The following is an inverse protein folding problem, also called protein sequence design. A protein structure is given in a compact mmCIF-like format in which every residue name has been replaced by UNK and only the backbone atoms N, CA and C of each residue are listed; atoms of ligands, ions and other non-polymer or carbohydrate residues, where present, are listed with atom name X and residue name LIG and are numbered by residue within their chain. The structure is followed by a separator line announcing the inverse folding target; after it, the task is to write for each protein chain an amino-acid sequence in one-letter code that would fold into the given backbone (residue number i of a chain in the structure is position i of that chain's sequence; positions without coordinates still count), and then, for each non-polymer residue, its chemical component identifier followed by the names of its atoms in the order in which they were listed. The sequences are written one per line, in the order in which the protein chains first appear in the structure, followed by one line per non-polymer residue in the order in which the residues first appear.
data_IF_937096494847
#
_entry.id   IF_937096494847
#
_cell.length_a   1.000
_cell.length_b   1.000
_cell.length_c   1.000
_cell.angle_alpha   90.00
_cell.angle_beta   90.00
_cell.angle_gamma   90.00
#
_symmetry.space_group_name_H-M   'P 1'
#
loop_
_entity.id
_entity.type
_entity.pdbx_description
1 polymer ?
#
# COMPACT_ATOMS: atom_id res chain seq x y z
N UNK A 1 -22.31 -16.60 8.86
CA UNK A 1 -20.80 -17.83 9.12
C UNK A 1 -19.95 -17.36 9.94
N UNK A 2 -19.53 -18.18 10.61
CA UNK A 2 -18.44 -17.76 11.35
C UNK A 2 -17.45 -19.02 11.01
N UNK A 3 -16.39 -18.49 11.68
CA UNK A 3 -14.81 -19.14 10.87
C UNK A 3 -13.69 -18.78 11.72
N UNK A 4 -12.32 -19.55 11.72
CA UNK A 4 -11.23 -19.09 12.14
C UNK A 4 -10.46 -18.09 11.86
N UNK A 5 -9.86 -17.22 11.91
CA UNK A 5 -9.30 -16.11 10.80
C UNK A 5 -7.92 -15.94 11.47
N UNK A 6 -6.66 -14.78 10.91
CA UNK A 6 -5.92 -14.45 11.11
C UNK A 6 -6.20 -13.24 11.08
N UNK A 7 -5.58 -12.57 12.25
CA UNK A 7 -5.23 -11.17 12.40
C UNK A 7 -3.89 -10.47 12.33
N UNK A 8 -3.42 -9.52 11.64
CA UNK A 8 -2.02 -9.17 11.31
C UNK A 8 -1.78 -7.78 11.91
N UNK A 9 -1.31 -7.18 12.74
CA UNK A 9 -0.92 -6.10 12.98
C UNK A 9 0.16 -5.37 11.76
N UNK A 10 -0.03 -4.85 10.63
CA UNK A 10 0.38 -4.61 9.38
C UNK A 10 1.55 -3.68 9.67
N UNK A 11 1.59 -2.68 10.42
CA UNK A 11 2.89 -1.61 11.20
C UNK A 11 3.97 -2.37 11.90
N UNK A 12 3.19 -3.90 12.80
CA UNK A 12 4.28 -3.98 13.24
C UNK A 12 5.27 -5.57 12.52
N UNK A 13 4.53 -5.96 12.11
CA UNK A 13 4.75 -7.22 10.42
C UNK A 13 5.70 -6.67 10.07
N UNK A 14 5.63 -4.76 9.72
CA UNK A 14 6.47 -4.35 8.60
C UNK A 14 7.61 -3.78 9.26
N UNK A 15 7.72 -3.82 10.71
CA UNK A 15 9.05 -3.54 11.05
C UNK A 15 9.69 -4.78 11.75
N UNK A 16 9.12 -6.10 11.52
CA UNK A 16 9.66 -7.14 12.11
C UNK A 16 10.21 -7.22 10.76
N UNK A 17 9.53 -7.51 9.18
CA UNK A 17 10.44 -7.71 8.39
C UNK A 17 11.30 -6.42 7.94
N UNK A 18 11.31 -5.48 8.28
CA UNK A 18 12.58 -4.71 8.23
C UNK A 18 13.86 -5.06 9.09
N UNK A 19 13.58 -5.74 10.58
CA UNK A 19 14.64 -6.17 11.19
C UNK A 19 15.08 -7.51 10.56
N UNK A 20 14.15 -8.86 9.79
CA UNK A 20 14.48 -9.76 9.58
C UNK A 20 15.62 -9.41 8.15
N UNK A 21 15.28 -8.72 7.24
CA UNK A 21 16.37 -8.22 6.03
C UNK A 21 17.12 -7.52 6.65
N UNK A 22 17.38 -6.17 7.45
CA UNK A 22 18.53 -6.12 8.06
C UNK A 22 19.88 -6.77 8.45
N UNK A 23 18.86 -7.83 9.21
CA UNK A 23 19.42 -8.91 10.19
C UNK A 23 20.50 -10.04 8.95
N UNK A 24 19.77 -10.16 7.68
CA UNK A 24 20.58 -10.97 6.49
C UNK A 24 21.74 -9.72 6.17
N UNK A 25 21.63 -8.73 6.82
CA UNK A 25 22.76 -8.15 5.85
C UNK A 25 22.46 -6.75 4.53
N UNK A 26 21.18 -7.24 4.23
CA UNK A 26 20.28 -6.16 3.16
C UNK A 26 20.82 -5.11 3.47
N UNK A 27 20.95 -4.03 2.87
CA UNK A 27 20.69 -2.45 2.48
C UNK A 27 19.63 -2.10 2.81
N UNK A 28 18.82 -1.06 3.61
CA UNK A 28 17.59 -0.47 3.53
C UNK A 28 17.74 0.72 3.45
N UNK A 29 17.79 1.69 2.21
CA UNK A 29 18.06 2.84 1.98
C UNK A 29 16.43 3.70 1.25
N UNK A 30 16.30 4.95 2.38
CA UNK A 30 15.32 5.67 1.75
C UNK A 30 15.89 6.59 0.22
N UNK A 31 15.47 6.24 -0.97
CA UNK A 31 15.80 7.32 -2.52
C UNK A 31 14.63 7.01 -2.96
N UNK A 32 14.85 8.15 -3.89
CA UNK A 32 13.68 9.07 -4.76
C UNK A 32 14.19 8.51 -5.90
N UNK A 33 13.71 7.79 -6.97
CA UNK A 33 14.63 7.51 -7.85
C UNK A 33 13.27 8.31 -8.89
N UNK A 34 13.83 8.89 -9.67
CA UNK A 34 13.15 9.46 -11.23
C UNK A 34 13.26 8.22 -12.39
N UNK A 35 14.22 7.37 -12.72
CA UNK A 35 13.98 6.51 -13.16
C UNK A 35 14.38 5.15 -13.30
N UNK A 36 14.00 3.89 -13.94
CA UNK A 36 15.08 2.89 -13.65
C UNK A 36 16.23 2.53 -13.77
N UNK A 37 16.61 3.35 -15.01
CA UNK A 37 17.82 3.49 -14.71
C UNK A 37 18.75 4.00 -14.03
N UNK A 38 18.42 5.64 -13.42
CA UNK A 38 18.83 5.88 -12.02
C UNK A 38 19.57 4.48 -11.06
N UNK A 39 18.29 3.67 -10.69
CA UNK A 39 18.80 1.93 -9.99
C UNK A 39 19.88 1.80 -10.45
N UNK A 40 20.38 1.94 -11.53
CA UNK A 40 21.54 0.73 -11.87
C UNK A 40 22.59 1.58 -12.07
N UNK A 41 22.61 2.94 -12.30
CA UNK A 41 23.60 3.58 -11.67
C UNK A 41 24.01 3.84 -10.29
N UNK A 42 23.36 4.08 -9.57
CA UNK A 42 23.28 4.06 -8.34
C UNK A 42 24.21 2.78 -7.68
N UNK A 43 24.17 1.03 -8.70
CA UNK A 43 24.80 0.22 -7.91
C UNK A 43 25.54 -0.37 -9.17
N UNK A 44 27.05 -0.27 -9.52
CA UNK A 44 27.64 -0.97 -10.55
C UNK A 44 27.10 -2.43 -10.75
N UNK A 45 27.07 -3.23 -10.10
CA UNK A 45 26.91 -4.75 -10.00
C UNK A 45 25.64 -5.16 -9.82
N UNK A 46 24.43 -4.62 -9.97
CA UNK A 46 23.24 -5.08 -9.90
C UNK A 46 23.23 -6.31 -11.35
N UNK A 47 22.74 -7.11 -11.04
CA UNK A 47 22.36 -8.24 -12.47
C UNK A 47 20.66 -8.65 -12.52
N UNK A 48 20.01 -8.15 -11.41
CA UNK A 48 18.55 -8.02 -11.68
C UNK A 48 18.03 -7.43 -10.67
N UNK A 49 16.76 -6.02 -11.05
CA UNK A 49 16.45 -5.44 -10.45
C UNK A 49 14.82 -5.83 -10.25
N UNK A 50 14.60 -5.42 -9.23
CA UNK A 50 13.16 -5.88 -8.83
C UNK A 50 12.24 -4.64 -8.94
N UNK A 51 11.20 -4.21 -9.80
CA UNK A 51 10.50 -2.81 -9.61
C UNK A 51 9.40 -3.70 -9.04
N UNK A 52 9.02 -2.96 -7.50
CA UNK A 52 7.75 -2.88 -6.39
C UNK A 52 7.59 -1.58 -6.51
N UNK A 53 7.55 -0.99 -7.18
CA UNK A 53 6.78 0.60 -6.94
C UNK A 53 5.57 1.06 -6.84
N UNK A 54 4.80 0.00 -6.92
CA UNK A 54 3.13 0.02 -6.59
C UNK A 54 3.03 1.58 -7.64
N UNK A 55 1.83 2.37 -7.31
CA UNK A 55 1.62 3.41 -8.00
C UNK A 55 2.46 4.41 -8.26
N UNK A 56 3.92 4.21 -8.21
CA UNK A 56 5.17 4.96 -8.00
C UNK A 56 5.44 4.57 -9.51
N UNK A 57 5.06 3.49 -10.40
CA UNK A 57 5.53 2.86 -11.61
C UNK A 57 4.84 4.00 -12.73
N UNK A 58 3.63 4.66 -12.13
CA UNK A 58 3.31 5.61 -13.55
C UNK A 58 3.23 6.72 -13.92
N UNK A 59 4.69 7.16 -13.31
CA UNK A 59 5.46 8.31 -13.57
C UNK A 59 6.98 7.94 -13.41
N UNK A 60 7.40 6.64 -12.89
CA UNK A 60 8.37 6.22 -13.23
C UNK A 60 9.04 6.31 -14.18
N UNK A 61 9.74 6.67 -15.13
CA UNK A 61 10.81 7.00 -16.15
C UNK A 61 11.37 5.56 -16.46
N UNK A 62 11.34 5.06 -18.17
CA UNK A 62 11.17 3.63 -18.07
C UNK A 62 10.40 2.55 -17.93
N UNK A 63 9.38 3.18 -17.17
CA UNK A 63 7.86 2.24 -16.99
C UNK A 63 6.85 3.04 -17.63
N UNK A 64 6.49 4.07 -17.25
CA UNK A 64 5.27 5.04 -17.37
C UNK A 64 4.19 4.20 -17.55
N UNK A 65 3.46 3.30 -16.83
CA UNK A 65 2.33 2.48 -16.80
C UNK A 65 1.08 3.40 -16.51
N UNK A 66 0.66 3.83 -17.64
CA UNK A 66 -0.76 4.21 -17.33
C UNK A 66 -1.81 3.73 -17.09
N UNK A 67 -1.55 2.31 -16.97
CA UNK A 67 -2.95 1.78 -16.43
C UNK A 67 -2.83 1.54 -15.14
N UNK A 68 -2.34 1.90 -14.30
CA UNK A 68 -2.01 2.36 -13.26
C UNK A 68 -3.29 3.54 -12.60
N UNK A 69 -4.01 3.19 -11.17
CA UNK A 69 -4.67 3.85 -10.77
C UNK A 69 -5.04 3.86 -9.46
N UNK A 70 -4.90 4.83 -8.68
CA UNK A 70 -5.57 4.10 -7.24
C UNK A 70 -6.48 4.08 -6.73
N UNK A 71 -6.92 3.29 -5.72
CA UNK A 71 -8.09 3.04 -5.15
C UNK A 71 -8.14 3.96 -3.57
N UNK A 72 -8.61 4.71 -3.18
CA UNK A 72 -8.77 4.95 -1.88
C UNK A 72 -9.50 4.34 -0.79
N UNK A 73 -8.75 3.86 0.17
CA UNK A 73 -9.32 3.34 1.38
C UNK A 73 -9.32 4.24 2.62
N UNK A 74 -10.44 4.69 3.26
CA UNK A 74 -10.35 5.40 4.40
C UNK A 74 -10.78 3.97 6.00
N UNK A 75 -10.55 4.18 6.85
CA UNK A 75 -10.31 3.67 7.74
C UNK A 75 -9.90 4.76 9.09
N UNK A 76 -10.68 4.14 10.15
CA UNK A 76 -10.38 4.44 11.30
C UNK A 76 -10.28 3.71 12.68
N UNK A 77 -8.93 3.98 13.08
CA UNK A 77 -8.39 3.08 14.31
C UNK A 77 -8.95 3.39 15.50
N UNK A 78 -9.88 2.37 16.59
CA UNK A 78 -10.20 3.52 17.53
C UNK A 78 -9.78 2.23 18.72
N UNK A 79 -9.74 2.64 20.06
CA UNK A 79 -9.26 1.80 21.27
C UNK A 79 -10.41 1.18 21.45
N UNK A 80 -10.92 -0.10 21.28
CA UNK A 80 -11.76 -0.96 22.05
C UNK A 80 -11.48 -2.63 22.59
N UNK A 81 -10.28 -2.55 23.85
CA UNK A 81 -9.89 -3.76 24.21
C UNK A 81 -10.52 -4.99 24.40
N UNK A 82 -11.62 -4.55 24.80
CA UNK A 82 -12.91 -5.51 24.73
C UNK A 82 -13.57 -6.66 23.93
N UNK A 83 -13.19 -5.77 22.14
CA UNK A 83 -13.86 -6.04 21.23
C UNK A 83 -12.56 -7.47 20.25
N UNK A 84 -12.62 -8.48 20.49
CA UNK A 84 -11.78 -9.79 20.22
C UNK A 84 -12.23 -10.45 18.69
N UNK A 85 -13.23 -10.36 18.15
CA UNK A 85 -13.80 -10.86 17.06
C UNK A 85 -13.88 -10.12 15.93
N UNK A 86 -13.13 -10.34 15.09
CA UNK A 86 -13.15 -10.19 13.78
C UNK A 86 -15.25 -9.85 13.08
N UNK A 87 -15.58 -8.84 12.78
CA UNK A 87 -16.72 -9.01 12.19
C UNK A 87 -16.67 -7.98 10.27
N UNK A 88 -17.01 -8.87 9.54
CA UNK A 88 -17.18 -8.56 8.19
C UNK A 88 -18.64 -8.40 7.76
N UNK A 89 -19.08 -7.55 7.11
CA UNK A 89 -20.68 -7.11 6.55
C UNK A 89 -20.51 -6.70 5.21
N UNK A 90 -20.49 -7.51 4.18
CA UNK A 90 -20.89 -7.07 2.48
C UNK A 90 -21.91 -6.88 2.46
N UNK A 91 -22.24 -5.43 2.01
CA UNK A 91 -24.02 -5.11 1.29
C UNK A 91 -23.96 -5.76 -0.12
N UNK A 92 -23.76 -6.83 -0.74
CA UNK A 92 -24.53 -7.38 -1.69
C UNK A 92 -23.07 -7.57 -3.20
N UNK A 93 -23.15 -7.79 -3.88
CA UNK A 93 -22.04 -7.54 -5.03
C UNK A 93 -22.21 -6.66 -5.75
N UNK A 94 -21.69 -5.69 -6.18
CA UNK A 94 -21.06 -4.56 -6.24
C UNK A 94 -21.63 -3.29 -5.72
N UNK A 95 -21.70 -3.47 -4.35
CA UNK A 95 -21.54 -2.26 -3.56
C UNK A 95 -20.23 -2.15 -2.97
N UNK A 96 -20.34 -0.95 -3.57
CA UNK A 96 -18.76 -0.33 -2.52
C UNK A 96 -18.24 0.05 -1.31
N UNK A 97 -19.55 -0.64 -0.39
CA UNK A 97 -19.54 -0.27 1.27
C UNK A 97 -19.50 -1.62 1.55
N UNK A 98 -18.15 -1.55 2.33
CA UNK A 98 -17.67 -2.74 2.89
C UNK A 98 -17.21 -2.04 4.48
N UNK A 99 -18.38 -2.98 5.38
CA UNK A 99 -18.30 -2.61 6.55
C UNK A 99 -17.66 -3.77 7.34
N UNK A 100 -16.38 -3.47 8.00
CA UNK A 100 -15.57 -4.58 9.20
C UNK A 100 -14.61 -3.95 9.56
N UNK A 101 -14.69 -4.54 11.22
CA UNK A 101 -14.09 -4.78 12.39
C UNK A 101 -13.03 -5.40 12.76
N UNK A 102 -11.97 -5.36 12.44
CA UNK A 102 -10.65 -5.78 13.01
C UNK A 102 -10.03 -5.75 13.81
N UNK A 103 -10.36 -6.41 14.82
CA UNK A 103 -8.97 -6.41 16.04
C UNK A 103 -7.75 -6.30 16.00
N UNK A 104 -6.71 -5.20 16.09
CA UNK A 104 -5.11 -5.74 15.85
C UNK A 104 -4.51 -6.33 17.20
N UNK A 105 -4.11 -7.22 16.90
CA UNK A 105 -2.99 -7.99 18.12
C UNK A 105 -2.25 -7.01 18.22
N UNK A 106 -2.30 -7.23 19.81
CA UNK A 106 -0.89 -5.77 20.87
C UNK A 106 -1.79 -5.64 21.87
N UNK A 107 -1.21 -5.17 22.92
CA UNK A 107 -1.64 -5.05 24.04
C UNK A 107 -2.55 -3.78 24.50
N UNK A 108 -2.28 -2.68 23.15
CA UNK A 108 -3.31 -1.40 23.09
C UNK A 108 -4.89 -1.57 22.92
N UNK A 109 -4.82 -2.58 22.29
CA UNK A 109 -6.70 -2.59 22.47
C UNK A 109 -7.00 -2.23 21.33
N UNK A 110 -5.94 -1.79 19.90
CA UNK A 110 -6.60 -1.09 19.18
C UNK A 110 -7.50 -2.28 17.92
N UNK A 111 -8.35 -1.30 17.11
CA UNK A 111 -9.83 -1.72 16.74
C UNK A 111 -9.85 -1.23 15.15
N UNK A 112 -9.26 -1.62 14.03
CA UNK A 112 -9.84 -1.35 12.70
C UNK A 112 -11.23 -1.28 12.61
N UNK A 113 -11.48 0.09 11.86
CA UNK A 113 -13.31 0.35 11.86
C UNK A 113 -13.17 0.37 10.10
N UNK A 114 -13.84 0.04 9.30
CA UNK A 114 -13.84 -0.14 7.98
C UNK A 114 -14.62 0.00 6.78
N UNK A 115 -15.29 0.86 5.97
CA UNK A 115 -13.96 1.69 5.18
C UNK A 115 -14.96 1.91 3.99
N UNK A 116 -13.93 2.20 3.01
CA UNK A 116 -14.11 3.10 1.70
C UNK A 116 -13.66 2.31 0.73
N UNK A 117 -13.90 2.93 -0.29
CA UNK A 117 -13.08 2.35 -1.64
C UNK A 117 -13.51 3.39 -2.92
N UNK A 118 -12.68 3.81 -3.12
CA UNK A 118 -12.98 5.36 -4.11
C UNK A 118 -12.14 5.16 -5.27
N UNK A 119 -12.55 4.57 -6.26
CA UNK A 119 -11.62 4.70 -7.48
C UNK A 119 -11.05 5.82 -8.15
N UNK A 120 -9.96 6.14 -8.61
CA UNK A 120 -9.43 7.28 -8.78
C UNK A 120 -8.86 8.45 -7.81
N UNK A 121 -9.28 8.51 -6.77
CA UNK A 121 -9.46 9.60 -5.84
C UNK A 121 -7.79 9.47 -5.05
N UNK A 122 -7.30 10.44 -5.19
CA UNK A 122 -6.11 11.24 -4.94
C UNK A 122 -5.42 11.91 -3.75
N UNK A 123 -7.21 11.95 -3.18
CA UNK A 123 -6.90 13.00 -1.87
C UNK A 123 -6.25 12.42 -1.06
N UNK A 124 -5.36 12.81 -0.37
CA UNK A 124 -4.33 11.86 0.71
C UNK A 124 -4.73 11.76 2.23
N UNK A 125 -5.89 13.06 2.20
CA UNK A 125 -6.75 13.56 3.92
C UNK A 125 -8.01 12.56 4.01
N UNK A 126 -8.20 11.94 5.41
CA UNK A 126 -9.24 11.81 5.64
C UNK A 126 -10.52 12.47 5.50
N UNK A 127 -11.65 12.04 4.53
CA UNK A 127 -12.84 12.68 4.66
C UNK A 127 -13.81 12.81 6.20
N UNK A 128 -13.95 13.99 6.46
CA UNK A 128 -14.73 13.59 8.23
C UNK A 128 -16.39 12.87 8.20
N UNK A 129 -16.85 12.86 6.85
CA UNK A 129 -18.58 12.31 6.85
C UNK A 129 -17.95 10.83 6.61
N UNK A 130 -16.73 10.59 5.53
CA UNK A 130 -16.24 9.01 5.61
C UNK A 130 -16.32 8.24 7.14
N UNK A 131 -15.54 9.49 7.89
CA UNK A 131 -14.98 8.73 8.92
C UNK A 131 -16.24 8.44 9.92
N UNK A 132 -17.29 9.44 10.05
CA UNK A 132 -18.52 9.32 10.89
C UNK A 132 -19.19 8.00 10.57
N UNK A 133 -19.86 8.31 9.41
CA UNK A 133 -19.99 6.94 8.87
C UNK A 133 -19.21 5.60 9.13
N UNK A 134 -18.42 5.74 8.48
CA UNK A 134 -17.28 4.58 9.55
C UNK A 134 -18.12 3.77 10.53
N UNK A 135 -17.99 5.26 11.55
CA UNK A 135 -17.97 4.68 13.08
C UNK A 135 -19.82 4.74 13.62
N UNK A 136 -20.31 5.01 12.59
CA UNK A 136 -22.06 4.63 12.69
C UNK A 136 -21.98 2.95 12.23
N UNK A 137 -21.41 2.43 11.06
CA UNK A 137 -21.66 1.35 10.54
C UNK A 137 -21.04 -0.25 11.68
N UNK A 138 -19.87 0.90 11.79
CA UNK A 138 -19.04 -0.19 13.06
C UNK A 138 -20.02 -0.49 14.50
N UNK A 139 -20.55 0.64 15.28
CA UNK A 139 -21.57 0.50 16.02
C UNK A 139 -22.40 -0.62 15.98
N UNK A 140 -23.43 -0.47 14.72
CA UNK A 140 -24.35 -1.30 14.16
C UNK A 140 -24.11 -2.48 14.53
N UNK A 141 -22.83 -3.33 13.62
CA UNK A 141 -22.21 -4.48 13.63
C UNK A 141 -21.53 -4.51 15.13
N UNK A 142 -20.98 -3.65 16.19
CA UNK A 142 -20.44 -3.77 17.17
C UNK A 142 -20.70 -3.06 18.24
N UNK A 143 -21.43 -2.84 18.83
CA UNK A 143 -21.79 -2.08 19.40
C UNK A 143 -21.20 -2.02 21.22
N UNK A 144 -20.36 -2.79 21.13
CA UNK A 144 -18.98 -3.45 22.06
C UNK A 144 -17.99 -1.49 22.06
N UNK A 145 -17.94 -1.41 20.40
CA UNK A 145 -16.64 -0.68 20.85
C UNK A 145 -17.20 0.68 21.25
N UNK A 146 -18.13 0.69 21.75
CA UNK A 146 -18.02 1.95 23.10
C UNK A 146 -19.15 1.38 24.20
N UNK A 147 -19.01 0.09 24.51
CA UNK A 147 -19.42 -0.48 25.39
C UNK A 147 -21.52 -0.34 25.58
N UNK A 148 -21.60 -0.10 24.52
CA UNK A 148 -23.21 0.13 24.18
C UNK A 148 -23.63 1.43 24.33
N UNK A 149 -22.89 2.60 24.18
CA UNK A 149 -23.13 3.97 24.59
C UNK A 149 -23.36 5.06 23.38
N UNK A 150 -23.20 4.52 22.30
CA UNK A 150 -23.29 5.08 21.21
C UNK A 150 -22.08 5.30 20.64
N UNK A 151 -22.13 5.85 19.05
CA UNK A 151 -20.99 5.39 17.84
C UNK A 151 -20.22 6.83 18.72
N UNK A 152 -21.00 8.14 19.09
CA UNK A 152 -20.10 9.24 18.94
C UNK A 152 -19.11 9.26 20.36
N UNK A 153 -19.51 7.95 21.54
CA UNK A 153 -18.61 7.55 22.31
C UNK A 153 -17.58 6.28 22.33
N UNK A 154 -17.16 6.12 20.60
CA UNK A 154 -15.96 5.18 20.26
C UNK A 154 -15.04 6.15 20.77
N UNK A 155 -13.82 5.64 21.43
CA UNK A 155 -12.84 6.26 21.26
C UNK A 155 -11.90 6.19 19.76
N UNK A 156 -11.46 7.35 19.74
CA UNK A 156 -11.07 7.30 18.18
C UNK A 156 -9.68 7.44 18.48
N UNK A 157 -8.75 6.71 17.99
CA UNK A 157 -7.34 6.80 17.91
C UNK A 157 -6.44 7.18 17.29
N UNK A 158 -7.22 7.43 15.49
CA UNK A 158 -6.26 8.19 14.60
C UNK A 158 -7.65 7.37 13.17
N UNK A 159 -7.21 8.66 12.19
CA UNK A 159 -8.31 8.15 11.44
C UNK A 159 -7.21 8.20 9.52
N UNK A 160 -6.86 6.56 9.05
CA UNK A 160 -6.02 6.15 8.36
C UNK A 160 -6.56 6.38 6.87
N UNK A 161 -5.59 7.19 5.94
CA UNK A 161 -5.96 6.82 4.37
C UNK A 161 -4.96 6.18 3.65
N UNK A 162 -5.15 4.96 2.75
CA UNK A 162 -3.82 4.37 1.69
C UNK A 162 -5.05 4.32 0.43
N UNK A 163 -3.70 4.08 -0.26
CA UNK A 163 -4.01 4.26 -1.92
C UNK A 163 -3.46 3.01 -2.55
N UNK A 164 -4.61 2.06 -2.77
CA UNK A 164 -4.43 0.83 -3.43
C UNK A 164 -3.67 0.67 -4.63
N UNK A 165 -2.67 0.22 -5.59
CA UNK A 165 -2.35 0.48 -6.31
C UNK A 165 -2.85 -0.76 -7.47
N UNK A 166 -3.54 -0.05 -7.63
CA UNK A 166 -4.90 -0.89 -8.89
C UNK A 166 -4.56 -0.49 -10.55
N UNK A 167 -4.53 -1.81 -11.25
CA UNK A 167 -4.09 -1.40 -12.32
C UNK A 167 -5.16 -2.25 -13.26
N UNK A 168 -5.52 -1.46 -14.69
CA UNK A 168 -6.15 -2.62 -15.49
C UNK A 168 -5.49 -3.46 -16.31
N UNK A 169 -5.93 -4.95 -15.89
CA UNK A 169 -5.60 -6.05 -16.59
C UNK A 169 -4.88 -6.70 -15.56
N UNK A 170 -5.14 -6.03 -14.11
CA UNK A 170 -4.63 -6.91 -13.27
C UNK A 170 -2.97 -6.63 -12.66
N UNK A 171 -2.77 -7.30 -12.01
CA UNK A 171 -1.44 -7.49 -11.70
C UNK A 171 0.06 -7.25 -12.35
N UNK A 172 1.37 -6.26 -12.97
CA UNK A 172 2.27 -6.83 -13.72
C UNK A 172 3.27 -8.00 -12.88
N UNK A 173 3.37 -9.30 -13.24
CA UNK A 173 4.79 -10.13 -12.93
C UNK A 173 5.11 -10.11 -14.11
N UNK A 174 6.19 -9.68 -14.10
CA UNK A 174 7.04 -10.05 -15.85
C UNK A 174 9.11 -9.49 -15.37
N UNK A 175 9.22 -10.81 -16.18
CA UNK A 175 10.37 -10.78 -16.64
C UNK A 175 10.72 -9.46 -18.23
N UNK A 176 11.73 -8.62 -17.69
CA UNK A 176 11.91 -7.76 -18.62
C UNK A 176 13.75 -7.78 -19.09
N UNK A 177 14.11 -7.99 -20.51
CA UNK A 177 15.53 -7.50 -20.86
C UNK A 177 15.63 -6.49 -21.13
N UNK A 178 16.67 -5.50 -20.29
CA UNK A 178 16.53 -3.78 -20.47
C UNK A 178 18.10 -3.79 -20.83
N UNK A 179 18.05 -3.03 -22.05
CA UNK A 179 19.50 -1.97 -22.36
C UNK A 179 19.32 -0.94 -21.82
N UNK A 180 20.02 -0.42 -20.98
CA UNK A 180 20.66 0.90 -20.22
C UNK A 180 21.06 1.32 -20.98
N UNK A 181 20.33 3.11 -21.05
CA UNK A 181 21.24 4.27 -21.81
C UNK A 181 19.95 4.03 -22.89
N UNK A 182 18.85 3.77 -23.20
CA UNK A 182 18.25 4.10 -24.49
C UNK A 182 16.97 4.58 -24.01
N UNK A 183 16.58 5.31 -22.86
CA UNK A 183 15.82 6.07 -23.02
C UNK A 183 15.84 7.33 -23.49
N UNK A 184 14.80 7.56 -24.54
CA UNK A 184 14.81 8.73 -25.46
C UNK A 184 14.36 9.92 -24.62
N UNK A 185 15.55 10.43 -23.73
CA UNK A 185 15.35 11.67 -23.33
C UNK A 185 15.91 12.77 -23.92
N UNK A 186 15.05 13.69 -24.14
CA UNK A 186 15.61 14.71 -25.11
C UNK A 186 15.61 15.99 -23.85
N UNK A 187 16.52 15.24 -22.72
CA UNK A 187 16.61 16.43 -21.88
C UNK A 187 18.41 17.20 -21.72
N UNK A 188 18.56 18.43 -22.29
CA UNK A 188 19.85 18.86 -21.78
C UNK A 188 20.27 18.72 -20.13
N UNK A 189 20.81 17.56 -20.20
CA UNK A 189 21.43 17.27 -19.21
C UNK A 189 23.02 18.13 -19.39
N UNK A 190 23.83 19.21 -19.37
CA UNK A 190 24.78 19.77 -19.25
C UNK A 190 25.50 19.60 -17.68
N UNK A 191 25.88 18.38 -17.96
CA UNK A 191 27.30 17.64 -16.76
C UNK A 191 27.75 16.34 -17.71
N UNK A 192 29.06 16.58 -18.03
CA UNK A 192 29.88 15.41 -18.65
C UNK A 192 30.13 14.28 -17.48
N UNK A 193 29.14 13.27 -17.31
CA UNK A 193 29.49 12.32 -15.86
C UNK A 193 30.40 10.98 -16.83
N UNK A 194 30.70 10.69 -15.52
CA UNK A 194 32.39 9.88 -16.43
C UNK A 194 31.77 8.64 -17.20
N UNK A 195 32.87 7.98 -18.23
CA UNK A 195 32.72 7.52 -19.28
C UNK A 195 31.45 7.05 -19.33
N UNK A 196 30.25 6.71 -19.97
CA UNK A 196 29.30 5.23 -20.25
C UNK A 196 30.30 4.45 -20.54
N UNK A 197 30.58 3.10 -19.81
CA UNK A 197 31.10 1.58 -19.82
C UNK A 197 29.93 1.25 -21.01
N UNK A 198 30.49 0.42 -22.09
CA UNK A 198 29.29 -0.26 -22.88
C UNK A 198 28.53 -1.18 -21.61
N UNK A 199 27.33 -0.59 -21.49
CA UNK A 199 26.29 -1.54 -20.62
C UNK A 199 25.68 -2.26 -20.83
N UNK A 200 25.66 -3.72 -20.15
CA UNK A 200 25.03 -5.01 -20.12
C UNK A 200 23.89 -4.66 -20.23
N UNK A 201 22.99 -5.75 -20.74
CA UNK A 201 21.48 -5.80 -20.85
C UNK A 201 21.64 -6.57 -19.13
N UNK A 202 20.39 -5.85 -18.37
CA UNK A 202 20.16 -6.66 -17.56
C UNK A 202 18.53 -7.05 -17.06
N UNK A 203 18.34 -7.36 -16.60
CA UNK A 203 17.24 -8.06 -16.07
C UNK A 203 16.06 -6.96 -15.31
N UNK A 204 15.03 -6.68 -15.72
CA UNK A 204 14.07 -6.45 -14.57
C UNK A 204 12.85 -7.40 -14.38
N UNK A 205 12.93 -7.31 -13.11
CA UNK A 205 11.44 -7.94 -12.38
C UNK A 205 10.27 -6.72 -12.23
N UNK A 206 9.18 -7.07 -13.22
CA UNK A 206 8.12 -6.10 -12.26
C UNK A 206 6.78 -6.89 -11.92
N UNK A 207 7.05 -6.35 -10.28
CA UNK A 207 6.23 -6.66 -9.42
C UNK A 207 5.21 -5.29 -8.94
N UNK A 208 3.94 -5.10 -9.01
CA UNK A 208 2.80 -4.20 -8.85
C UNK A 208 1.60 -4.29 -9.50
N UNK A 209 1.08 -3.56 -8.93
CA UNK A 209 0.02 -3.76 -9.58
C UNK A 209 -1.19 -4.62 -9.09
N UNK A 210 -1.26 -5.02 -7.68
CA UNK A 210 -2.14 -6.03 -6.77
C UNK A 210 -2.86 -5.56 -6.25
N UNK A 211 -2.91 -4.60 -5.97
CA UNK A 211 -4.91 -3.91 -6.38
C UNK A 211 -4.93 -4.45 -4.99
N UNK A 212 -6.22 -4.42 -4.38
CA UNK A 212 -6.59 -4.85 -2.71
C UNK A 212 -6.36 -5.78 -2.27
N UNK A 213 -5.54 -6.68 -3.08
CA UNK A 213 -5.42 -8.36 -2.50
C UNK A 213 -3.79 -8.44 -2.12
N UNK A 214 -2.73 -7.10 -1.90
CA UNK A 214 -1.96 -6.89 -1.48
C UNK A 214 -1.52 -7.00 -0.19
#
# INVERSE_FOLDING_TARGET
VTYDSLCINGPEYLLHLARQVRNHGIVIRRHRLSSLDEAYDLYSHIDILVNATGLGSKALLGVEDETLFPAKGQTVLVRAPNVKTCYNHRLGWGTDIRRYIIPRPGPEGHVICGGSYNVDDYAPFADPKVAERILQDAYELCPDLSIGRGWENIEVVSHQVGHRPMRKGGMRLELETRRLGQTGSTSNALRPGPQRRNRKQVTCVHAYGIGPAG
#
